data_IF_754065571080
#
_entry.id   IF_754065571080
#
_cell.length_a   1.000
_cell.length_b   1.000
_cell.length_c   1.000
_cell.angle_alpha   90.00
_cell.angle_beta   90.00
_cell.angle_gamma   90.00
#
_symmetry.space_group_name_H-M   'P 1'
#
loop_
_entity.id
_entity.type
_entity.pdbx_description
1 polymer ?
#
# COMPACT_ATOMS: atom_id res chain seq x y z
N UNK A 1 9.82 0.69 9.97
CA UNK A 1 9.25 -0.66 11.31
C UNK A 1 7.98 -1.92 11.24
N UNK A 2 7.99 -2.65 10.46
CA UNK A 2 6.74 -3.41 10.37
C UNK A 2 7.19 -4.76 10.89
N UNK A 3 6.24 -5.65 11.85
CA UNK A 3 6.46 -7.02 11.98
C UNK A 3 5.72 -7.52 10.74
N UNK A 4 6.47 -8.53 10.62
CA UNK A 4 5.67 -9.42 9.46
C UNK A 4 4.77 -10.78 9.77
N UNK A 5 4.15 -11.34 9.41
CA UNK A 5 3.36 -12.57 9.95
C UNK A 5 4.23 -13.89 10.77
N UNK A 6 5.86 -13.56 10.53
CA UNK A 6 7.03 -14.73 10.93
C UNK A 6 7.67 -14.21 12.03
N UNK A 7 7.03 -13.01 12.26
CA UNK A 7 7.56 -12.42 13.62
C UNK A 7 9.08 -11.43 13.62
N UNK A 8 9.50 -11.31 12.18
CA UNK A 8 10.31 -10.19 11.74
C UNK A 8 10.22 -9.17 12.08
N UNK A 9 11.45 -8.28 12.37
CA UNK A 9 11.04 -6.86 12.33
C UNK A 9 12.04 -6.60 10.89
N UNK A 10 10.80 -6.01 9.90
CA UNK A 10 11.51 -5.70 8.45
C UNK A 10 11.32 -4.22 8.75
N UNK A 11 12.26 -3.10 7.68
CA UNK A 11 11.76 -1.68 7.09
C UNK A 11 11.34 -2.34 5.82
N UNK A 12 10.57 -1.70 5.45
CA UNK A 12 9.85 -2.19 3.88
C UNK A 12 9.61 -0.64 3.36
N UNK A 13 10.58 -0.30 2.07
CA UNK A 13 10.64 1.03 1.01
C UNK A 13 9.58 0.86 -0.02
N UNK A 14 8.61 1.99 0.07
CA UNK A 14 7.71 1.80 -0.92
C UNK A 14 7.51 3.17 -2.11
N UNK A 15 6.88 3.12 -3.09
CA UNK A 15 6.82 4.19 -4.15
C UNK A 15 5.83 3.95 -4.52
N UNK A 16 4.60 4.92 -3.91
CA UNK A 16 3.96 5.07 -4.65
C UNK A 16 2.98 6.04 -5.82
N UNK A 17 2.80 5.30 -7.07
CA UNK A 17 2.25 6.42 -8.11
C UNK A 17 1.17 5.89 -8.64
N UNK A 18 0.23 6.96 -8.67
CA UNK A 18 -1.49 7.29 -8.71
C UNK A 18 -1.28 8.16 -10.05
N UNK A 19 -2.74 8.10 -10.64
CA UNK A 19 -3.14 9.02 -11.84
C UNK A 19 -4.63 9.45 -11.33
N UNK A 20 -4.86 10.64 -11.43
CA UNK A 20 -6.20 11.00 -11.06
C UNK A 20 -7.18 11.03 -12.00
N UNK A 21 -8.02 9.82 -11.78
CA UNK A 21 -8.79 9.78 -12.46
C UNK A 21 -9.96 10.55 -13.15
N UNK A 22 -10.59 11.30 -11.56
CA UNK A 22 -11.82 12.12 -11.59
C UNK A 22 -11.40 12.93 -10.70
N UNK A 23 -10.88 14.44 -11.42
CA UNK A 23 -10.37 15.66 -10.71
C UNK A 23 -11.01 16.37 -9.52
N UNK A 24 -12.90 16.19 -10.19
CA UNK A 24 -13.91 16.85 -9.29
C UNK A 24 -14.05 15.74 -7.98
N UNK A 25 -13.79 14.63 -7.81
CA UNK A 25 -13.89 13.28 -6.78
C UNK A 25 -12.73 14.03 -5.58
N UNK A 26 -11.70 14.21 -6.73
CA UNK A 26 -10.11 14.15 -5.90
C UNK A 26 -9.97 15.65 -5.08
N UNK A 27 -11.01 16.68 -5.70
CA UNK A 27 -10.67 17.97 -4.99
C UNK A 27 -11.95 18.05 -4.34
N UNK A 28 -12.97 17.90 -4.48
CA UNK A 28 -14.15 18.16 -3.52
C UNK A 28 -14.84 17.01 -2.40
N UNK A 29 -14.05 15.91 -2.76
CA UNK A 29 -14.64 14.56 -1.42
C UNK A 29 -13.97 14.30 -0.74
N UNK A 30 -12.48 14.96 -0.74
CA UNK A 30 -11.69 14.99 0.28
C UNK A 30 -11.15 15.90 0.73
N UNK A 31 -10.65 16.30 2.73
CA UNK A 31 -10.15 17.36 2.58
C UNK A 31 -8.42 17.75 2.51
N UNK A 32 -8.06 16.26 2.62
CA UNK A 32 -6.49 16.70 2.07
C UNK A 32 -6.41 15.19 1.44
N UNK A 33 -6.71 15.10 -0.05
CA UNK A 33 -6.70 14.10 -0.60
C UNK A 33 -5.24 13.31 -0.48
N UNK A 34 -4.00 14.13 -0.67
CA UNK A 34 -2.72 13.32 -0.90
C UNK A 34 -2.49 13.35 0.47
N UNK A 35 -2.51 13.29 1.68
CA UNK A 35 -2.47 13.00 3.05
C UNK A 35 -3.48 11.70 3.28
N UNK A 36 -4.35 12.29 2.49
CA UNK A 36 -5.34 10.11 2.65
C UNK A 36 -5.03 9.23 2.02
N UNK A 37 -4.32 9.64 0.87
CA UNK A 37 -3.64 8.70 -0.06
C UNK A 37 -2.49 7.77 -0.02
N UNK A 38 -1.80 9.00 1.14
CA UNK A 38 -0.76 8.64 2.23
C UNK A 38 -0.96 7.32 2.89
N UNK A 39 -2.33 7.66 3.66
CA UNK A 39 -2.61 7.07 4.70
C UNK A 39 -2.68 6.24 4.58
N UNK A 40 -3.98 5.29 3.54
CA UNK A 40 -4.31 4.45 2.77
C UNK A 40 -3.20 3.71 2.22
N UNK A 41 -2.63 4.17 2.26
CA UNK A 41 -1.23 3.23 1.14
C UNK A 41 -0.55 2.55 2.40
N UNK A 42 -0.37 3.59 3.52
CA UNK A 42 0.64 2.85 4.72
C UNK A 42 -0.03 1.77 5.42
N UNK A 43 -1.57 2.11 5.59
CA UNK A 43 -2.49 0.86 5.74
C UNK A 43 -2.37 -0.77 5.47
N UNK A 44 -2.51 -0.13 3.69
CA UNK A 44 -2.54 -1.33 2.85
C UNK A 44 -1.51 -1.84 2.69
N UNK A 45 -0.21 -1.10 2.87
CA UNK A 45 1.21 -1.94 3.04
C UNK A 45 1.78 -2.78 4.06
N UNK A 46 0.83 -1.78 5.04
CA UNK A 46 0.95 -2.72 6.68
C UNK A 46 0.29 -4.10 7.01
N UNK A 47 -0.86 -4.35 6.01
CA UNK A 47 -1.41 -5.26 6.30
C UNK A 47 -1.04 -6.33 5.30
N UNK A 48 -0.78 -6.10 4.39
CA UNK A 48 0.19 -6.80 2.75
C UNK A 48 1.60 -7.43 3.91
N UNK A 49 2.15 -6.33 4.49
CA UNK A 49 3.20 -6.97 5.33
C UNK A 49 3.13 -8.06 6.03
N UNK A 50 2.18 -7.41 6.81
CA UNK A 50 1.64 -8.40 8.23
C UNK A 50 1.36 -9.32 8.22
N UNK A 51 0.80 -9.71 6.86
CA UNK A 51 0.06 -11.28 6.68
C UNK A 51 1.43 -12.13 5.72
N UNK A 52 2.09 -11.10 5.70
CA UNK A 52 3.77 -11.92 4.57
C UNK A 52 4.58 -12.46 5.42
N UNK A 53 5.58 -13.80 4.98
CA UNK A 53 6.28 -14.02 5.41
C UNK A 53 7.68 -13.27 5.56
N UNK A 54 8.69 -12.91 5.82
CA UNK A 54 9.71 -11.76 5.99
C UNK A 54 10.49 -12.55 4.46
N UNK A 55 10.95 -13.72 4.33
CA UNK A 55 11.27 -14.15 2.82
C UNK A 55 10.14 -14.11 1.46
N UNK A 56 9.21 -13.97 1.86
CA UNK A 56 8.15 -13.62 0.25
C UNK A 56 8.31 -12.24 0.53
N UNK A 57 8.59 -11.10 1.10
CA UNK A 57 8.82 -9.51 1.31
C UNK A 57 10.08 -9.56 0.64
N UNK A 58 10.98 -10.24 0.65
CA UNK A 58 12.62 -10.03 0.21
C UNK A 58 13.20 -10.46 -0.65
N UNK A 59 11.88 -11.77 -1.57
CA UNK A 59 12.45 -12.04 -2.71
C UNK A 59 11.77 -12.14 -4.03
N UNK A 60 11.62 -13.09 -4.66
CA UNK A 60 11.01 -13.20 -6.22
C UNK A 60 9.33 -12.30 -6.51
N UNK A 61 8.68 -13.14 -5.08
CA UNK A 61 7.52 -12.34 -4.85
C UNK A 61 7.36 -11.10 -4.22
N UNK A 62 8.05 -10.09 -4.06
CA UNK A 62 8.02 -8.78 -4.33
C UNK A 62 7.28 -8.16 -5.03
N UNK A 63 6.90 -8.84 -6.59
CA UNK A 63 6.46 -8.16 -7.42
C UNK A 63 4.89 -8.72 -7.73
N UNK A 64 4.32 -9.74 -6.81
CA UNK A 64 3.61 -10.28 -6.88
C UNK A 64 2.51 -9.38 -5.56
N UNK A 65 3.31 -9.18 -4.52
CA UNK A 65 3.00 -8.48 -3.15
C UNK A 65 2.40 -7.11 -3.39
N UNK A 66 3.09 -6.62 -4.66
CA UNK A 66 3.03 -5.01 -5.60
C UNK A 66 2.22 -5.01 -5.81
N UNK A 67 1.51 -6.16 -6.90
CA UNK A 67 0.50 -6.16 -7.30
C UNK A 67 -0.61 -6.21 -6.78
N UNK A 68 -0.66 -7.30 -5.53
CA UNK A 68 -1.94 -7.09 -4.20
C UNK A 68 -1.91 -5.91 -4.07
N UNK A 69 -1.01 -4.87 -3.76
CA UNK A 69 -1.02 -3.84 -3.24
C UNK A 69 -1.92 -3.02 -3.70
N UNK A 70 -1.87 -2.65 -5.08
CA UNK A 70 -2.07 -2.08 -6.19
C UNK A 70 -3.37 -2.59 -6.43
N UNK A 71 -4.02 -3.82 -6.57
CA UNK A 71 -4.98 -3.92 -6.74
C UNK A 71 -6.16 -3.45 -5.17
N UNK A 72 -5.73 -4.32 -4.01
CA UNK A 72 -6.10 -3.59 -3.08
C UNK A 72 -6.36 -1.85 -2.97
N UNK A 73 -5.42 -1.23 -3.19
CA UNK A 73 -5.85 0.23 -3.38
C UNK A 73 -6.50 0.97 -4.04
N UNK A 74 -6.56 0.41 -5.61
CA UNK A 74 -7.52 0.45 -6.60
C UNK A 74 -8.74 0.27 -5.89
N UNK A 75 -8.93 -0.52 -5.24
CA UNK A 75 -10.59 -1.11 -4.58
C UNK A 75 -11.35 0.08 -3.70
N UNK A 76 -9.99 0.56 -2.97
CA UNK A 76 -10.47 1.52 -1.86
C UNK A 76 -10.23 2.78 -2.72
N UNK A 77 -9.60 3.36 -3.40
CA UNK A 77 -9.79 4.49 -4.18
C UNK A 77 -10.79 4.97 -5.11
N UNK A 78 -10.93 3.90 -5.98
CA UNK A 78 -12.12 3.70 -6.96
C UNK A 78 -13.42 4.22 -6.65
#
# INVERSE_FOLDING_TARGET
LTLTGDLNVSDVEWIVQYQIAEPFKFVFHIRRPIDTIRDIAEAVVRKAVGNSNVTKVLTTERAELAGEIEADLQNILN
#
